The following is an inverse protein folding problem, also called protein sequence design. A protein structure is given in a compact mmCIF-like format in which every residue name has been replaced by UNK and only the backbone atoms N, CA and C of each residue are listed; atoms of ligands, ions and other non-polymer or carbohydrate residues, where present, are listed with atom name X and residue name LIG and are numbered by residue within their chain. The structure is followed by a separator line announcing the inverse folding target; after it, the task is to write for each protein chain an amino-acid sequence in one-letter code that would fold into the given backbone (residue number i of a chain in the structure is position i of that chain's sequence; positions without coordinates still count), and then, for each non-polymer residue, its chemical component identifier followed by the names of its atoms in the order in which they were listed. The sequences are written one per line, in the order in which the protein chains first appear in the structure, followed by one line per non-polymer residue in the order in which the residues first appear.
data_IF_223416326434
#
_entry.id   IF_223416326434
#
_cell.length_a   1.000
_cell.length_b   1.000
_cell.length_c   1.000
_cell.angle_alpha   90.00
_cell.angle_beta   90.00
_cell.angle_gamma   90.00
#
_symmetry.space_group_name_H-M   'P 1'
#
loop_
_entity.id
_entity.type
_entity.pdbx_description
1 polymer ?
#
# COMPACT_ATOMS: atom_id res chain seq x y z
N UNK A 1 -57.77 -5.14 15.74
CA UNK A 1 -56.61 -6.06 15.31
C UNK A 1 -56.04 -5.28 14.08
N UNK A 2 -54.64 -4.98 14.20
CA UNK A 2 -54.14 -4.00 12.85
C UNK A 2 -52.32 -4.81 12.71
N UNK A 3 -52.67 -5.57 11.55
CA UNK A 3 -51.57 -6.13 10.77
C UNK A 3 -50.42 -4.92 9.93
N UNK A 4 -49.52 -4.49 10.67
CA UNK A 4 -48.28 -4.44 10.09
C UNK A 4 -47.68 -5.17 9.11
N UNK A 5 -48.00 -5.17 8.36
CA UNK A 5 -46.73 -5.55 7.12
C UNK A 5 -45.20 -5.11 6.55
N UNK A 6 -44.37 -5.34 7.05
CA UNK A 6 -42.71 -4.99 7.07
C UNK A 6 -42.78 -5.12 5.76
N UNK A 7 -42.20 -3.58 5.11
CA UNK A 7 -41.60 -3.49 4.15
C UNK A 7 -39.82 -4.14 4.53
N UNK A 8 -39.57 -4.91 3.31
CA UNK A 8 -38.21 -5.89 2.88
C UNK A 8 -37.56 -4.19 2.44
N UNK A 9 -36.27 -4.22 2.99
CA UNK A 9 -35.45 -3.06 2.97
C UNK A 9 -34.51 -3.66 1.68
N UNK A 10 -34.55 -2.82 0.43
CA UNK A 10 -33.87 -2.88 -0.63
C UNK A 10 -32.51 -3.40 -0.79
N UNK A 11 -32.24 -4.78 -1.26
CA UNK A 11 -30.79 -5.23 -1.18
C UNK A 11 -30.07 -4.21 -2.30
N UNK A 12 -29.05 -3.39 -1.87
CA UNK A 12 -27.98 -2.51 -3.13
C UNK A 12 -27.64 -3.95 -3.62
N UNK A 13 -27.41 -3.78 -5.02
CA UNK A 13 -26.86 -4.15 -6.24
C UNK A 13 -25.29 -3.92 -5.94
N UNK A 14 -24.49 -4.74 -5.93
CA UNK A 14 -23.11 -4.51 -6.31
C UNK A 14 -22.87 -3.74 -7.62
N UNK A 15 -22.13 -3.20 -7.31
CA UNK A 15 -21.16 -2.02 -8.21
C UNK A 15 -20.65 -3.15 -8.71
N UNK A 16 -20.52 -3.33 -10.27
CA UNK A 16 -19.35 -4.47 -10.75
C UNK A 16 -18.68 -2.99 -11.79
N UNK A 17 -17.06 -3.08 -11.35
CA UNK A 17 -16.10 -2.80 -11.43
C UNK A 17 -15.69 -2.93 -13.06
N UNK A 18 -15.39 -2.46 -14.15
CA UNK A 18 -14.76 -3.27 -15.69
C UNK A 18 -13.25 -3.14 -14.91
N UNK A 19 -12.42 -4.47 -15.79
CA UNK A 19 -11.28 -4.25 -15.18
C UNK A 19 -10.93 -3.74 -16.55
N UNK A 20 -9.45 -2.04 -16.03
CA UNK A 20 -8.98 -1.94 -17.10
C UNK A 20 -8.29 -2.32 -17.96
N UNK A 21 -8.22 -2.11 -19.23
CA UNK A 21 -7.46 -3.18 -19.90
C UNK A 21 -6.20 -2.83 -20.53
N UNK A 22 -5.43 -4.32 -20.79
CA UNK A 22 -3.84 -4.22 -20.42
C UNK A 22 -3.07 -4.06 -21.85
N UNK A 23 -3.50 -2.84 -22.38
CA UNK A 23 -2.77 -2.53 -23.52
C UNK A 23 -2.30 -0.77 -23.87
N UNK A 24 -1.37 -0.90 -23.64
CA UNK A 24 0.15 0.22 -24.19
C UNK A 24 1.05 -0.02 -24.64
N UNK A 25 0.36 -0.37 -25.62
CA UNK A 25 1.29 -0.50 -26.96
C UNK A 25 0.40 0.57 -28.01
N UNK A 26 1.27 2.06 -27.04
CA UNK A 26 1.76 2.93 -28.38
C UNK A 26 2.05 3.83 -27.86
N UNK A 27 3.32 4.93 -28.57
CA UNK A 27 3.85 5.79 -28.68
C UNK A 27 5.47 5.33 -27.59
N UNK A 28 6.01 4.28 -28.44
CA UNK A 28 7.37 4.76 -28.69
C UNK A 28 8.03 5.74 -29.68
N UNK A 29 8.83 6.85 -29.10
CA UNK A 29 9.67 7.33 -30.01
C UNK A 29 9.03 9.04 -29.47
N UNK A 30 10.09 9.69 -29.08
CA UNK A 30 10.18 11.07 -29.41
C UNK A 30 11.31 11.50 -28.40
N UNK A 31 12.82 11.81 -28.77
CA UNK A 31 13.96 12.26 -28.25
C UNK A 31 14.54 13.26 -27.30
N UNK A 32 15.26 12.84 -26.93
CA UNK A 32 16.19 13.76 -25.79
C UNK A 32 16.38 15.18 -26.21
N UNK A 33 15.54 15.99 -25.18
CA UNK A 33 15.98 17.45 -25.25
C UNK A 33 15.72 18.02 -23.63
N UNK A 34 16.88 18.38 -23.13
CA UNK A 34 16.82 19.32 -21.98
C UNK A 34 15.56 19.57 -20.83
N UNK A 35 15.41 19.29 -19.96
CA UNK A 35 15.25 19.40 -18.18
C UNK A 35 13.74 19.58 -18.39
N UNK A 36 13.11 20.98 -19.08
CA UNK A 36 11.51 21.66 -18.88
C UNK A 36 10.95 20.81 -19.58
N UNK A 37 10.96 19.70 -20.73
CA UNK A 37 10.02 19.13 -21.26
C UNK A 37 9.42 17.82 -20.61
N UNK A 38 10.72 17.06 -19.80
CA UNK A 38 10.71 16.05 -18.95
C UNK A 38 9.80 16.37 -17.83
N UNK A 39 9.87 17.87 -17.24
CA UNK A 39 8.49 18.06 -16.11
C UNK A 39 7.11 18.26 -17.07
N UNK A 40 6.92 18.58 -18.00
CA UNK A 40 6.04 19.28 -18.85
C UNK A 40 5.65 17.44 -19.04
N UNK A 41 6.06 16.49 -19.34
CA UNK A 41 5.59 15.29 -19.88
C UNK A 41 5.23 14.67 -18.89
N UNK A 42 5.74 14.58 -17.41
CA UNK A 42 5.90 14.34 -16.43
C UNK A 42 4.50 14.81 -15.69
N UNK A 43 4.37 16.12 -16.05
CA UNK A 43 2.76 16.65 -15.31
C UNK A 43 1.82 15.70 -16.20
N UNK A 44 2.38 16.27 -17.76
CA UNK A 44 0.95 15.60 -18.60
C UNK A 44 0.68 14.15 -18.60
N UNK A 45 1.53 13.37 -17.88
CA UNK A 45 1.49 12.03 -17.35
C UNK A 45 0.66 11.49 -16.04
N UNK A 46 0.61 12.73 -15.39
CA UNK A 46 0.14 12.56 -13.76
C UNK A 46 -0.80 12.99 -14.26
N UNK A 47 -1.18 14.21 -14.89
CA UNK A 47 -2.65 15.09 -15.25
C UNK A 47 -3.42 13.34 -15.86
N UNK A 48 -3.06 12.84 -16.38
CA UNK A 48 -3.91 11.84 -17.61
C UNK A 48 -3.76 10.87 -16.53
N UNK A 49 -2.95 9.94 -15.97
CA UNK A 49 -3.16 9.33 -14.58
C UNK A 49 -4.52 9.70 -13.70
N UNK A 50 -4.07 11.01 -12.92
CA UNK A 50 -5.01 10.65 -12.16
C UNK A 50 -6.47 11.52 -12.49
N UNK A 51 -6.86 11.56 -14.05
CA UNK A 51 -7.93 11.73 -14.98
C UNK A 51 -8.47 10.20 -15.19
N UNK A 52 -7.86 9.48 -15.49
CA UNK A 52 -7.71 7.83 -15.65
C UNK A 52 -8.55 7.55 -14.53
N UNK A 53 -8.18 7.65 -12.84
CA UNK A 53 -7.99 6.95 -12.08
C UNK A 53 -9.65 7.91 -11.53
N UNK A 54 -9.50 8.84 -11.60
CA UNK A 54 -10.61 9.79 -11.00
C UNK A 54 -11.88 8.71 -12.33
N UNK A 55 -12.01 8.97 -13.53
CA UNK A 55 -12.75 8.55 -14.33
C UNK A 55 -12.90 6.47 -14.10
N UNK A 56 -12.20 5.72 -13.32
CA UNK A 56 -12.16 4.67 -13.07
C UNK A 56 -13.06 4.40 -11.50
N UNK A 57 -13.20 5.79 -10.66
CA UNK A 57 -14.11 5.70 -9.39
C UNK A 57 -13.54 6.13 -8.26
N UNK A 58 -11.87 6.46 -8.44
CA UNK A 58 -11.36 7.14 -7.25
C UNK A 58 -11.25 8.21 -7.31
N UNK A 59 -12.82 8.85 -6.37
CA UNK A 59 -12.92 9.90 -6.30
C UNK A 59 -12.17 10.58 -4.92
N UNK A 60 -11.77 10.29 -3.81
CA UNK A 60 -11.17 10.87 -2.86
C UNK A 60 -10.44 9.34 -1.69
N UNK A 61 -9.17 10.16 -1.81
CA UNK A 61 -8.77 8.92 -0.58
C UNK A 61 -7.73 9.75 0.34
N UNK A 62 -7.16 9.35 1.43
CA UNK A 62 -5.81 9.48 2.33
C UNK A 62 -4.92 8.90 2.74
N UNK A 63 -3.50 8.93 2.38
CA UNK A 63 -2.64 8.07 2.77
C UNK A 63 -2.53 7.55 4.37
N UNK A 64 -1.63 6.18 4.28
CA UNK A 64 -0.85 6.11 5.43
C UNK A 64 0.44 5.36 5.05
N UNK A 65 0.72 5.82 5.77
CA UNK A 65 2.68 5.08 5.57
C UNK A 65 2.94 4.13 6.79
N UNK A 66 3.00 3.18 6.60
CA UNK A 66 4.26 1.97 7.10
C UNK A 66 5.59 1.80 6.65
N UNK A 67 6.36 1.90 7.04
CA UNK A 67 7.67 1.65 7.65
C UNK A 67 8.64 0.23 7.81
N UNK A 68 8.93 -0.17 7.41
CA UNK A 68 9.56 -1.64 7.98
C UNK A 68 10.87 -1.36 8.53
N UNK A 69 11.14 -1.43 9.66
CA UNK A 69 12.35 -1.74 10.63
C UNK A 69 13.18 -2.55 11.06
N UNK A 70 12.78 -3.87 10.38
CA UNK A 70 13.37 -5.72 10.57
C UNK A 70 14.51 -5.25 10.21
N UNK A 71 15.30 -6.43 11.05
CA UNK A 71 16.78 -6.61 9.84
C UNK A 71 16.91 -7.37 8.91
N UNK A 72 16.92 -6.37 8.00
CA UNK A 72 17.68 -6.82 6.63
C UNK A 72 16.83 -5.22 5.57
N UNK A 73 16.69 -4.52 6.38
CA UNK A 73 15.90 -3.40 5.46
C UNK A 73 16.48 -2.25 5.67
N UNK A 74 16.94 -1.76 4.46
CA UNK A 74 17.18 -0.16 3.84
C UNK A 74 16.59 0.24 3.00
N UNK A 75 15.57 0.87 3.54
CA UNK A 75 14.67 1.59 2.41
C UNK A 75 15.10 2.57 1.96
N UNK A 76 15.44 2.50 0.24
CA UNK A 76 15.87 3.11 -0.35
C UNK A 76 15.11 4.84 -0.24
N UNK A 77 15.59 6.09 -0.20
CA UNK A 77 15.00 7.01 0.19
C UNK A 77 14.61 7.56 -1.23
N UNK A 78 14.51 6.91 -2.78
CA UNK A 78 13.91 6.94 -3.82
C UNK A 78 12.58 6.44 -4.39
N UNK A 79 12.27 5.12 -2.67
CA UNK A 79 11.11 4.86 -3.25
C UNK A 79 9.95 6.00 -2.82
N UNK A 80 10.47 6.55 -1.60
CA UNK A 80 9.90 7.35 -0.69
C UNK A 80 9.20 8.92 -1.38
N UNK A 81 10.37 8.83 -2.20
CA UNK A 81 10.63 10.01 -3.18
C UNK A 81 9.41 9.68 -4.14
N UNK A 82 9.47 8.64 -4.91
CA UNK A 82 8.97 8.31 -6.51
C UNK A 82 7.16 7.74 -5.42
N UNK A 83 6.73 7.54 -4.31
CA UNK A 83 5.31 7.41 -3.62
C UNK A 83 5.03 8.33 -3.74
N UNK A 84 5.69 9.66 -3.33
CA UNK A 84 5.03 11.05 -2.89
C UNK A 84 4.82 11.54 -4.16
N UNK A 85 5.53 11.51 -5.63
CA UNK A 85 4.89 11.94 -6.79
C UNK A 85 4.01 11.51 -7.01
N UNK A 86 3.88 10.23 -6.45
CA UNK A 86 2.66 9.46 -7.56
C UNK A 86 1.27 9.66 -6.87
N UNK A 87 1.47 9.34 -5.54
CA UNK A 87 0.31 9.32 -4.54
C UNK A 87 -0.33 10.28 -3.63
N UNK A 88 0.85 11.28 -3.54
CA UNK A 88 0.79 12.64 -2.55
C UNK A 88 -0.51 13.07 -3.65
N UNK A 89 -1.14 12.69 -4.96
CA UNK A 89 -1.71 13.37 -5.70
C UNK A 89 -3.49 13.30 -5.18
N UNK A 90 -3.58 11.46 -4.93
CA UNK A 90 -4.63 11.28 -4.22
C UNK A 90 -4.83 11.22 -2.76
N UNK A 91 -4.19 11.96 -1.90
CA UNK A 91 -4.11 12.39 -0.64
C UNK A 91 -5.06 13.90 -0.34
N UNK A 92 -6.18 13.47 -0.07
CA UNK A 92 -7.16 14.65 -0.09
C UNK A 92 -7.09 15.79 1.45
N UNK A 93 -6.38 15.46 2.12
CA UNK A 93 -6.47 16.17 3.57
C UNK A 93 -5.17 16.57 3.71
N UNK A 94 -4.13 16.32 3.20
CA UNK A 94 -2.79 16.37 3.20
C UNK A 94 -2.11 16.20 4.21
N UNK A 95 -2.63 15.40 5.42
CA UNK A 95 -2.32 14.94 6.71
C UNK A 95 -1.81 13.49 6.00
N UNK A 96 -0.59 13.16 6.45
CA UNK A 96 0.15 11.88 6.20
C UNK A 96 0.68 11.39 7.45
N UNK A 97 -0.20 10.38 7.88
CA UNK A 97 0.49 9.84 9.14
C UNK A 97 1.23 8.85 8.34
N UNK A 98 2.53 8.77 9.18
CA UNK A 98 3.73 7.93 8.85
C UNK A 98 4.07 7.25 10.22
N UNK A 99 4.48 5.77 10.05
CA UNK A 99 4.69 5.04 11.13
C UNK A 99 5.46 3.88 10.95
N UNK A 100 6.48 3.53 11.96
CA UNK A 100 7.58 2.57 11.69
C UNK A 100 7.13 1.72 12.47
N UNK A 101 7.94 0.35 12.01
CA UNK A 101 7.23 -1.33 12.84
C UNK A 101 8.89 -2.25 13.00
N UNK A 102 8.86 -3.08 13.72
CA UNK A 102 9.53 -4.22 13.63
C UNK A 102 11.27 -3.83 14.23
N UNK A 103 11.08 -2.70 14.79
CA UNK A 103 12.73 -2.31 15.60
C UNK A 103 12.34 -2.68 16.41
N UNK A 104 13.84 -2.71 17.95
CA UNK A 104 14.06 -3.55 19.10
C UNK A 104 12.97 -3.35 19.84
N UNK A 105 12.48 -1.69 19.97
CA UNK A 105 11.43 -1.58 20.75
C UNK A 105 9.80 -1.98 20.70
N UNK A 106 9.79 -1.96 19.20
CA UNK A 106 8.17 -2.44 18.91
C UNK A 106 8.13 -4.07 18.69
N UNK A 107 8.98 -4.57 18.14
CA UNK A 107 9.22 -5.81 17.56
C UNK A 107 8.32 -7.08 16.81
N UNK A 108 7.44 -7.45 16.90
CA UNK A 108 6.24 -7.69 16.31
C UNK A 108 5.23 -7.72 16.70
N UNK A 109 4.76 -6.74 17.87
CA UNK A 109 4.00 -6.07 18.39
C UNK A 109 2.83 -4.91 18.29
N UNK A 110 3.53 -3.96 17.94
CA UNK A 110 3.77 -2.57 17.45
C UNK A 110 4.20 -2.24 16.59
N UNK A 111 3.40 -0.45 16.29
CA UNK A 111 4.05 0.32 15.44
C UNK A 111 4.56 1.72 15.96
N UNK A 112 5.06 2.42 15.28
CA UNK A 112 5.50 4.13 16.41
C UNK A 112 5.23 5.19 15.20
N UNK A 113 4.77 5.92 15.98
CA UNK A 113 4.86 7.25 15.16
C UNK A 113 5.93 7.73 14.52
N UNK A 114 6.29 8.59 13.73
CA UNK A 114 7.63 9.17 13.02
C UNK A 114 7.16 10.44 13.99
N UNK A 115 6.40 10.98 13.75
CA UNK A 115 6.25 12.61 14.53
C UNK A 115 5.47 12.19 16.23
N UNK A 116 5.86 13.00 17.15
CA UNK A 116 5.42 13.31 18.36
C UNK A 116 4.01 13.39 18.23
N UNK A 117 3.53 12.98 19.49
CA UNK A 117 1.86 13.68 19.75
C UNK A 117 1.20 13.34 18.92
N UNK A 118 0.82 12.48 18.01
CA UNK A 118 0.47 11.56 17.14
C UNK A 118 0.08 13.21 15.41
N UNK A 119 1.48 14.01 15.83
CA UNK A 119 1.35 14.69 14.69
C UNK A 119 1.50 13.71 13.39
N UNK A 120 0.76 14.41 12.29
CA UNK A 120 0.68 13.83 10.91
C UNK A 120 1.85 14.72 10.14
N UNK A 121 2.80 14.03 8.92
CA UNK A 121 3.28 14.69 7.65
C UNK A 121 2.54 15.75 7.06
N UNK A 122 2.50 17.00 6.66
CA UNK A 122 2.17 17.77 5.52
C UNK A 122 2.50 17.79 4.14
N UNK A 123 3.41 16.91 3.59
CA UNK A 123 4.28 16.78 2.92
C UNK A 123 4.81 15.70 2.61
N UNK A 124 5.26 14.94 1.50
CA UNK A 124 6.30 13.61 1.14
C UNK A 124 7.54 13.90 1.72
N UNK A 125 7.84 15.76 1.54
CA UNK A 125 9.30 16.36 1.69
C UNK A 125 9.07 15.52 3.29
N UNK A 126 8.24 16.05 4.35
CA UNK A 126 8.51 15.89 5.53
C UNK A 126 8.59 14.53 5.61
N UNK A 127 7.73 13.34 5.43
CA UNK A 127 8.00 12.23 5.37
C UNK A 127 9.26 11.60 4.94
N UNK A 128 10.37 12.09 3.99
CA UNK A 128 11.44 11.80 3.45
C UNK A 128 12.72 12.56 4.80
N UNK A 129 12.25 13.52 5.06
CA UNK A 129 13.11 14.65 5.75
C UNK A 129 13.18 13.50 7.46
N UNK A 130 12.21 13.24 7.65
CA UNK A 130 11.62 12.65 9.12
C UNK A 130 12.41 11.35 8.65
N UNK A 131 12.07 10.68 7.87
CA UNK A 131 12.84 8.96 7.84
C UNK A 131 14.44 9.26 7.86
N UNK A 132 15.23 10.04 7.17
CA UNK A 132 16.52 10.62 7.33
C UNK A 132 16.87 10.97 9.07
N UNK A 133 15.90 11.61 9.30
CA UNK A 133 16.73 12.01 10.97
C UNK A 133 15.91 10.71 11.49
N UNK A 134 15.48 10.00 11.72
CA UNK A 134 15.02 9.11 12.97
C UNK A 134 15.56 7.39 12.67
N UNK A 135 15.95 7.09 11.00
CA UNK A 135 16.19 5.77 10.59
C UNK A 135 17.38 5.55 11.47
N UNK A 136 18.80 6.54 11.15
CA UNK A 136 19.95 6.66 11.89
C UNK A 136 19.88 5.87 13.21
N UNK A 137 18.83 6.45 14.42
CA UNK A 137 18.88 6.03 15.52
C UNK A 137 17.79 4.76 15.96
N UNK A 138 17.48 3.92 15.12
CA UNK A 138 16.60 3.33 15.36
C UNK A 138 17.62 1.84 15.02
N UNK A 139 17.13 1.11 16.01
CA UNK A 139 18.02 -0.41 16.13
C UNK A 139 16.84 -1.56 15.66
N UNK A 140 17.17 -1.92 14.05
CA UNK A 140 16.44 -3.07 13.32
C UNK A 140 16.52 -3.93 14.36
N UNK A 141 15.37 -5.12 14.07
CA UNK A 141 14.83 -6.14 15.21
C UNK A 141 14.14 -6.87 14.22
N UNK A 142 13.22 -7.39 14.94
CA UNK A 142 11.96 -8.41 14.46
C UNK A 142 11.66 -9.07 15.57
N UNK A 143 10.73 -10.08 15.07
CA UNK A 143 10.20 -10.36 14.18
C UNK A 143 9.43 -9.46 13.11
N UNK A 144 9.34 -9.69 11.62
CA UNK A 144 8.59 -9.32 10.74
C UNK A 144 6.65 -9.28 10.92
N UNK A 145 5.98 -8.41 11.28
CA UNK A 145 4.43 -8.60 12.04
C UNK A 145 4.04 -7.14 11.18
N UNK A 146 2.93 -7.14 9.89
CA UNK A 146 2.56 -6.50 9.46
C UNK A 146 0.96 -5.99 10.40
N UNK A 147 0.79 -6.90 11.02
CA UNK A 147 -0.48 -6.87 11.38
C UNK A 147 -0.89 -5.35 12.63
N UNK A 148 0.39 -5.08 13.69
CA UNK A 148 0.46 -3.77 14.15
C UNK A 148 -0.02 -2.66 13.65
N UNK A 149 0.41 -2.27 12.29
CA UNK A 149 0.44 -0.92 11.25
C UNK A 149 -0.69 -1.47 10.74
N UNK A 150 -1.20 -2.71 9.88
CA UNK A 150 -2.55 -2.85 9.80
C UNK A 150 -3.64 -2.50 10.68
N UNK A 151 -3.78 -2.92 11.88
CA UNK A 151 -4.80 -2.08 13.08
C UNK A 151 -4.47 -0.87 13.02
N UNK A 152 -3.51 0.24 12.87
CA UNK A 152 -3.30 1.09 13.05
C UNK A 152 -4.00 2.14 11.90
N UNK A 153 -4.02 1.20 11.14
CA UNK A 153 -4.80 1.90 9.66
C UNK A 153 -6.31 1.90 9.95
N UNK A 154 -6.80 0.71 10.48
CA UNK A 154 -7.95 0.46 10.83
C UNK A 154 -8.38 1.16 11.55
N UNK A 155 -7.63 1.61 12.67
CA UNK A 155 -8.02 2.33 14.02
C UNK A 155 -8.32 4.22 13.20
N UNK A 156 -7.31 4.52 12.54
CA UNK A 156 -7.52 6.16 12.00
C UNK A 156 -8.69 5.69 10.98
N UNK A 157 -9.18 4.89 9.88
CA UNK A 157 -9.90 4.77 9.20
C UNK A 157 -11.60 4.90 9.68
N UNK A 158 -11.69 4.04 11.06
CA UNK A 158 -12.74 4.24 11.95
C UNK A 158 -12.78 5.61 12.14
N UNK A 159 -11.76 6.10 12.81
CA UNK A 159 -12.01 7.46 13.42
C UNK A 159 -12.57 8.93 12.46
N UNK A 160 -11.55 8.84 11.01
CA UNK A 160 -11.37 9.67 10.36
C UNK A 160 -13.16 9.37 9.15
N UNK A 161 -13.79 8.27 9.02
CA UNK A 161 -14.50 7.80 8.49
C UNK A 161 -14.50 8.31 6.63
N UNK A 162 -13.26 8.26 6.38
CA UNK A 162 -12.99 8.68 5.07
C UNK A 162 -12.45 7.30 4.63
N UNK A 163 -12.29 7.21 3.13
CA UNK A 163 -11.45 5.80 2.47
C UNK A 163 -10.22 6.22 2.64
N UNK A 164 -9.14 5.04 2.99
CA UNK A 164 -7.76 5.07 3.13
C UNK A 164 -7.18 4.47 2.52
N UNK A 165 -5.72 4.67 1.74
CA UNK A 165 -4.45 3.51 1.60
C UNK A 165 -3.40 3.29 2.34
N UNK A 166 -3.62 2.61 2.94
CA UNK A 166 -2.01 1.93 3.55
C UNK A 166 -0.82 1.73 2.71
N UNK A 167 -0.19 2.57 2.72
CA UNK A 167 1.30 1.85 1.88
C UNK A 167 2.42 1.12 2.89
N UNK A 168 2.53 0.03 2.71
CA UNK A 168 3.51 -0.64 3.58
C UNK A 168 4.62 -0.66 2.67
N UNK A 169 5.81 -0.46 3.29
CA UNK A 169 6.99 -0.27 2.81
C UNK A 169 8.28 -1.36 3.12
N UNK A 170 8.41 -2.43 2.58
CA UNK A 170 8.98 -3.60 3.50
C UNK A 170 10.13 -4.43 2.45
N UNK A 171 11.50 -4.86 3.38
CA UNK A 171 12.61 -5.43 2.79
C UNK A 171 12.26 -6.89 2.03
N UNK A 172 12.85 -7.52 0.73
CA UNK A 172 12.45 -8.70 0.40
C UNK A 172 12.69 -9.44 1.64
N UNK A 173 14.16 -9.53 2.50
CA UNK A 173 13.92 -10.82 3.96
C UNK A 173 12.69 -10.52 4.44
N UNK A 174 12.26 -9.61 5.28
CA UNK A 174 11.46 -9.24 5.96
C UNK A 174 9.86 -9.55 4.88
N UNK A 175 9.76 -9.48 3.95
CA UNK A 175 8.40 -9.84 3.40
C UNK A 175 8.88 -11.34 3.36
N UNK A 176 10.26 -12.38 2.98
CA UNK A 176 10.13 -13.64 2.62
C UNK A 176 10.09 -14.26 4.07
N UNK A 177 9.80 -13.30 5.01
CA UNK A 177 10.42 -14.46 6.76
C UNK A 177 8.54 -13.89 6.75
N UNK A 178 7.90 -13.33 6.86
CA UNK A 178 6.25 -13.43 6.76
C UNK A 178 5.80 -14.15 6.08
N UNK A 179 6.10 -14.65 5.00
CA UNK A 179 4.95 -15.70 4.40
C UNK A 179 5.82 -17.00 4.10
N UNK A 180 6.68 -17.12 4.52
CA UNK A 180 7.48 -18.46 5.11
C UNK A 180 7.05 -19.07 6.29
N UNK A 181 6.72 -17.89 7.52
CA UNK A 181 5.80 -18.24 8.54
C UNK A 181 4.49 -18.49 8.33
N UNK A 182 3.77 -17.95 6.99
CA UNK A 182 2.81 -18.40 6.55
C UNK A 182 2.02 -19.35 6.16
N UNK A 183 3.48 -20.43 4.87
CA UNK A 183 3.28 -21.72 4.41
C UNK A 183 3.58 -22.65 5.31
N UNK A 184 4.24 -22.34 6.20
CA UNK A 184 5.29 -23.47 7.37
C UNK A 184 4.25 -23.49 8.46
N UNK A 185 2.76 -22.63 8.65
CA UNK A 185 1.69 -23.24 9.41
C UNK A 185 0.57 -23.74 8.15
N UNK A 186 0.58 -23.18 7.21
CA UNK A 186 -0.01 -24.21 6.21
C UNK A 186 -0.04 -25.27 5.76
N UNK A 187 1.48 -25.62 5.94
CA UNK A 187 1.96 -26.87 5.16
C UNK A 187 1.93 -28.00 6.83
N UNK A 188 1.97 -27.31 7.79
CA UNK A 188 2.52 -27.88 8.85
C UNK A 188 1.25 -28.69 9.86
N UNK A 189 -0.04 -27.76 9.41
CA UNK A 189 -1.34 -28.04 10.19
C UNK A 189 -2.39 -28.27 9.00
N UNK A 190 -2.23 -28.55 8.04
CA UNK A 190 -3.07 -29.18 6.89
C UNK A 190 -3.72 -28.10 6.25
N UNK A 191 -3.87 -26.78 7.04
CA UNK A 191 -4.96 -25.77 6.85
C UNK A 191 -4.09 -24.29 6.67
N UNK A 192 -4.36 -23.70 5.61
CA UNK A 192 -4.27 -22.17 5.94
C UNK A 192 -4.48 -21.61 7.08
N UNK A 193 -3.58 -21.73 7.94
CA UNK A 193 -3.90 -21.29 9.10
C UNK A 193 -4.39 -20.23 9.60
N UNK A 194 -5.40 -19.79 10.25
CA UNK A 194 -6.09 -18.49 10.88
C UNK A 194 -5.90 -18.22 12.08
N UNK A 195 -4.28 -18.49 11.94
CA UNK A 195 -3.59 -17.81 13.63
C UNK A 195 -2.60 -17.26 12.87
N UNK A 196 -2.42 -16.78 11.67
CA UNK A 196 -0.95 -15.73 10.70
C UNK A 196 -1.51 -14.04 11.45
N UNK A 197 -1.54 -13.29 12.48
CA UNK A 197 -1.77 -12.34 12.41
C UNK A 197 -1.45 -11.22 11.53
N UNK A 198 -1.10 -11.31 10.32
CA UNK A 198 -1.21 -10.29 9.45
C UNK A 198 -1.97 -10.74 8.72
N UNK A 199 -2.07 -12.10 8.08
CA UNK A 199 -3.52 -12.19 7.47
C UNK A 199 -4.66 -12.52 8.02
N UNK A 200 -4.95 -12.39 9.14
CA UNK A 200 -6.29 -11.72 10.45
C UNK A 200 -6.31 -10.60 9.98
N UNK A 201 -5.03 -9.73 10.00
CA UNK A 201 -5.29 -7.78 10.00
C UNK A 201 -5.90 -7.89 8.50
N UNK A 202 -5.27 -8.19 7.60
CA UNK A 202 -5.70 -8.00 6.00
C UNK A 202 -7.37 -8.67 6.02
N UNK A 203 -7.68 -9.84 6.64
CA UNK A 203 -9.14 -9.67 6.56
C UNK A 203 -9.62 -8.81 6.78
N UNK A 204 -9.48 -8.59 8.03
CA UNK A 204 -10.28 -7.75 9.43
C UNK A 204 -10.28 -6.66 8.30
N UNK A 205 -9.33 -5.42 8.10
CA UNK A 205 -9.04 -4.75 6.96
C UNK A 205 -9.85 -4.53 5.86
N UNK A 206 -10.54 -5.94 5.20
CA UNK A 206 -11.43 -5.93 4.32
C UNK A 206 -12.98 -5.25 4.75
N UNK A 207 -13.30 -5.15 6.23
CA UNK A 207 -14.28 -4.75 7.06
C UNK A 207 -14.59 -3.07 6.84
N UNK A 208 -13.54 -2.77 6.66
CA UNK A 208 -13.25 -1.26 6.42
C UNK A 208 -12.73 -0.54 5.39
N UNK A 209 -13.42 0.54 4.37
CA UNK A 209 -12.48 1.44 3.63
C UNK A 209 -11.36 1.77 3.65
N UNK A 210 -10.53 0.41 3.81
CA UNK A 210 -8.81 0.58 3.30
C UNK A 210 -8.23 -0.54 2.47
N UNK A 211 -7.88 -0.40 1.43
CA UNK A 211 -6.75 -0.66 0.51
C UNK A 211 -5.55 -0.50 1.30
N UNK A 212 -4.78 -1.80 0.88
CA UNK A 212 -3.65 -2.02 1.16
C UNK A 212 -2.25 -1.90 -0.03
N UNK A 213 -1.58 -1.12 -0.30
CA UNK A 213 -0.46 -1.64 -0.99
C UNK A 213 0.95 -1.99 -0.24
N UNK A 214 1.16 -3.23 -0.43
CA UNK A 214 2.65 -3.53 -0.09
C UNK A 214 3.87 -3.45 -1.14
N UNK A 215 4.96 -2.42 -0.60
CA UNK A 215 5.59 -2.12 -1.88
C UNK A 215 6.88 -2.60 -1.29
N UNK A 216 7.16 -4.21 -2.21
CA UNK A 216 8.96 -4.76 -1.63
C UNK A 216 9.95 -4.05 -2.54
N UNK A 217 10.52 -4.11 -1.95
CA UNK A 217 12.04 -3.73 -1.94
C UNK A 217 12.85 -4.35 -1.90
N UNK A 218 14.32 -4.81 -2.55
CA UNK A 218 15.04 -5.11 -2.66
C UNK A 218 15.14 -6.54 -3.83
N UNK A 219 15.99 -7.56 -3.39
CA UNK A 219 16.12 -8.76 -5.12
C UNK A 219 15.21 -10.01 -4.34
N UNK A 220 14.62 -9.95 -3.75
CA UNK A 220 13.34 -11.03 -3.72
C UNK A 220 14.14 -12.38 -3.39
N UNK A 221 13.18 -13.71 -3.27
CA UNK A 221 12.55 -13.94 -4.63
C UNK A 221 11.29 -13.27 -3.97
N UNK A 222 10.34 -13.09 -4.55
CA UNK A 222 8.69 -12.52 -4.56
C UNK A 222 7.54 -13.35 -5.32
N UNK A 223 8.40 -14.83 -6.18
CA UNK A 223 6.89 -15.55 -6.46
C UNK A 223 5.86 -16.38 -5.89
N UNK A 224 6.22 -15.98 -4.18
CA UNK A 224 5.25 -16.61 -3.31
C UNK A 224 4.37 -14.92 -3.16
N UNK A 225 4.88 -13.69 -2.74
CA UNK A 225 3.64 -12.85 -2.81
C UNK A 225 2.97 -12.69 -4.02
N UNK A 226 3.59 -12.90 -5.06
CA UNK A 226 2.22 -12.74 -6.53
C UNK A 226 1.06 -13.87 -5.89
N UNK A 227 1.79 -15.06 -5.54
CA UNK A 227 0.56 -16.30 -5.09
C UNK A 227 -0.27 -15.65 -3.98
N UNK A 228 0.43 -15.06 -2.90
CA UNK A 228 -0.27 -14.87 -1.18
C UNK A 228 -1.17 -13.52 -1.85
N UNK A 229 -0.85 -12.90 -2.56
CA UNK A 229 -1.92 -11.81 -3.00
C UNK A 229 -3.44 -12.71 -3.67
N UNK A 230 -3.44 -13.46 -4.55
CA UNK A 230 -4.26 -14.25 -4.98
C UNK A 230 -5.12 -15.44 -4.10
N UNK A 231 -4.29 -15.25 -3.28
CA UNK A 231 -4.79 -16.70 -2.27
C UNK A 231 -5.17 -16.39 -0.89
N UNK A 232 -5.42 -15.09 -0.87
CA UNK A 232 -5.86 -15.20 0.50
C UNK A 232 -7.66 -14.97 0.99
N UNK A 233 -7.58 -16.12 1.57
CA UNK A 233 -9.06 -16.50 2.03
C UNK A 233 -9.77 -15.48 2.81
N UNK A 234 -11.11 -15.68 2.55
CA UNK A 234 -12.34 -15.22 3.91
C UNK A 234 -12.15 -13.41 3.78
N UNK A 235 -11.37 -12.62 2.62
CA UNK A 235 -11.54 -11.26 2.54
C UNK A 235 -13.74 -10.62 1.85
N UNK A 236 -14.07 -9.80 2.24
CA UNK A 236 -15.33 -9.24 1.83
C UNK A 236 -14.66 -8.62 0.46
N UNK A 237 -13.79 -7.77 -0.37
CA UNK A 237 -13.58 -7.46 -1.16
C UNK A 237 -11.87 -7.43 -1.73
N UNK A 238 -11.55 -7.66 -2.21
CA UNK A 238 -10.07 -7.44 -2.81
C UNK A 238 -9.68 -6.16 -2.12
N UNK A 239 -8.43 -5.76 -1.35
CA UNK A 239 -8.11 -5.25 -0.28
C UNK A 239 -6.60 -5.05 0.02
N UNK A 240 -5.72 -5.62 -0.62
CA UNK A 240 -4.48 -5.58 -0.73
C UNK A 240 -3.58 -5.59 -2.21
N UNK A 241 -2.53 -5.42 -2.26
CA UNK A 241 -1.92 -5.44 -3.54
C UNK A 241 -0.59 -5.12 -3.50
N UNK A 242 0.25 -6.16 -4.23
CA UNK A 242 1.64 -6.03 -3.81
C UNK A 242 2.18 -5.60 -5.04
N UNK A 243 3.36 -4.83 -4.64
CA UNK A 243 4.23 -3.98 -5.85
C UNK A 243 5.93 -4.41 -5.39
N UNK A 244 6.06 -5.06 -7.00
CA UNK A 244 7.92 -5.27 -6.79
C UNK A 244 8.37 -3.99 -7.06
N UNK A 245 8.74 -3.04 -6.36
CA UNK A 245 9.19 -2.10 -6.77
C UNK A 245 10.52 -2.15 -7.54
N UNK A 246 11.56 -3.23 -7.61
CA UNK A 246 12.61 -3.43 -8.57
C UNK A 246 11.80 -3.57 -10.15
N UNK A 247 11.11 -4.50 -10.06
CA UNK A 247 10.11 -4.93 -11.85
C UNK A 247 9.74 -3.58 -12.11
N UNK A 248 8.93 -2.65 -11.34
CA UNK A 248 8.72 -1.33 -12.04
C UNK A 248 9.57 -0.73 -12.88
N UNK A 249 10.32 -0.55 -12.04
CA UNK A 249 11.68 0.67 -12.81
C UNK A 249 12.59 -0.36 -13.53
N UNK A 250 12.39 -1.76 -13.89
CA UNK A 250 13.00 -2.18 -15.11
C UNK A 250 12.67 -2.06 -16.01
N UNK A 251 11.09 -2.17 -16.00
CA UNK A 251 10.25 -2.20 -17.20
C UNK A 251 9.79 -0.71 -17.83
N UNK A 252 9.30 -0.43 -16.69
CA UNK A 252 9.36 1.30 -16.85
C UNK A 252 10.12 2.10 -17.36
N UNK A 253 11.06 2.15 -17.73
CA UNK A 253 12.69 2.74 -18.19
C UNK A 253 12.22 4.25 -18.55
N UNK A 254 11.41 4.52 -19.42
CA UNK A 254 10.82 5.69 -19.59
C UNK A 254 9.92 6.82 -18.28
N UNK A 255 9.30 6.00 -18.38
CA UNK A 255 8.25 6.83 -16.69
C UNK A 255 7.91 5.83 -15.64
N UNK A 256 8.86 5.58 -14.77
CA UNK A 256 9.00 4.78 -13.76
C UNK A 256 7.87 4.79 -12.74
N UNK A 257 7.53 6.74 -12.73
CA UNK A 257 6.69 7.08 -11.53
C UNK A 257 5.30 6.35 -12.00
N UNK A 258 4.78 6.76 -13.22
CA UNK A 258 3.20 6.39 -14.15
C UNK A 258 3.31 4.46 -14.00
N UNK A 259 4.50 3.97 -14.35
CA UNK A 259 4.30 2.56 -13.85
C UNK A 259 4.41 1.96 -12.53
N UNK A 260 4.87 2.69 -11.81
CA UNK A 260 4.80 2.28 -10.28
C UNK A 260 3.35 2.37 -9.71
N UNK A 261 2.71 4.09 -10.20
CA UNK A 261 1.43 4.38 -9.56
C UNK A 261 0.16 3.30 -10.79
N UNK A 262 0.73 2.71 -11.54
CA UNK A 262 0.06 2.11 -12.26
C UNK A 262 -0.66 0.51 -11.58
N UNK A 263 0.64 0.16 -11.24
CA UNK A 263 0.86 -1.35 -10.33
C UNK A 263 0.24 -1.16 -9.04
N UNK A 264 0.26 0.31 -8.29
CA UNK A 264 -0.10 0.12 -6.83
C UNK A 264 -1.55 0.65 -7.06
N UNK A 265 -1.95 1.30 -8.18
CA UNK A 265 -3.43 1.37 -8.29
C UNK A 265 -4.46 0.28 -8.98
N UNK A 266 -3.71 -0.64 -9.36
CA UNK A 266 -4.58 -1.67 -10.04
C UNK A 266 -5.56 -2.47 -9.03
N UNK A 267 -5.76 -2.47 -7.81
CA UNK A 267 -6.27 -2.87 -7.29
C UNK A 267 -7.46 -2.23 -6.18
N UNK A 268 -7.21 -0.97 -6.43
CA UNK A 268 -8.32 -0.15 -5.51
C UNK A 268 -9.11 0.22 -6.16
N UNK A 269 -10.09 0.20 -5.26
CA UNK A 269 -11.73 -0.11 -5.94
C UNK A 269 -12.53 1.42 -6.19
#
# INVERSE_FOLDING_TARGET
MGSKQSKAGSVATPVRFRKIPDTFETYGNVLAVESTWIYMGLMGASEELERALRAAGLESSNLIIGIDYTKSNTVPNHVISIMGRTLELFDDDKLIPVFGFGDATTGGSACFPFLPDQQKCHTFAQVLARYNQITPGINLAGPTNFAPIIREAINICQHNRSYHILVIIAGSTSIFLTILSFWTCALVDGHVNNQDETLRAIVEASAYPLSIIMVGVGDGPWDMMEKFDDCLPARRFDNFQFVEYAKMIRYNRINPDVGFATAALMEIP
#
